data_IF_374144452083
#
_entry.id   IF_374144452083
#
_cell.length_a   1.000
_cell.length_b   1.000
_cell.length_c   1.000
_cell.angle_alpha   90.00
_cell.angle_beta   90.00
_cell.angle_gamma   90.00
#
_symmetry.space_group_name_H-M   'P 1'
#
loop_
_entity.id
_entity.type
_entity.pdbx_description
1 polymer ?
#
# COMPACT_ATOMS: atom_id res chain seq x y z
N UNK A 1 -18.70 -6.13 -13.63
CA UNK A 1 -17.76 -5.92 -12.69
C UNK A 1 -16.89 -7.20 -12.91
N UNK A 2 -17.42 -8.20 -11.83
CA UNK A 2 -17.05 -9.39 -11.32
C UNK A 2 -16.69 -10.37 -12.44
N UNK A 3 -17.37 -10.36 -13.45
CA UNK A 3 -17.05 -11.58 -14.28
C UNK A 3 -16.12 -11.00 -15.08
N UNK A 4 -16.65 -9.59 -16.26
CA UNK A 4 -16.20 -8.96 -17.15
C UNK A 4 -14.72 -8.12 -16.68
N UNK A 5 -14.36 -7.91 -15.69
CA UNK A 5 -13.14 -6.99 -15.61
C UNK A 5 -12.35 -8.06 -15.88
N UNK A 6 -12.22 -9.54 -15.44
CA UNK A 6 -11.32 -10.41 -16.09
C UNK A 6 -10.37 -10.54 -17.56
N UNK A 7 -11.71 -10.32 -17.89
CA UNK A 7 -11.20 -9.90 -19.43
C UNK A 7 -10.71 -9.05 -19.78
N UNK A 8 -10.45 -8.01 -19.52
CA UNK A 8 -9.34 -6.35 -19.28
C UNK A 8 -8.18 -7.10 -19.31
N UNK A 9 -7.25 -7.83 -19.01
CA UNK A 9 -6.29 -8.87 -18.52
C UNK A 9 -5.32 -9.41 -20.10
N UNK A 10 -6.45 -9.81 -20.74
CA UNK A 10 -5.89 -10.13 -21.94
C UNK A 10 -6.43 -9.63 -23.12
N UNK A 11 -7.08 -8.19 -23.09
CA UNK A 11 -7.01 -7.81 -23.95
C UNK A 11 -6.78 -6.14 -24.48
N UNK A 12 -5.55 -6.43 -25.00
CA UNK A 12 -4.70 -4.96 -25.81
C UNK A 12 -5.66 -3.56 -25.32
N UNK A 13 -6.65 -3.40 -25.51
CA UNK A 13 -7.74 -2.16 -25.62
C UNK A 13 -7.36 -1.69 -24.50
N UNK A 14 -7.39 -2.28 -23.22
CA UNK A 14 -7.07 -1.92 -22.01
C UNK A 14 -5.76 -1.65 -21.63
N UNK A 15 -4.77 -1.56 -21.81
CA UNK A 15 -3.48 -1.52 -22.08
C UNK A 15 -3.27 0.04 -21.22
N UNK A 16 -3.61 1.01 -21.22
CA UNK A 16 -3.42 2.10 -21.27
C UNK A 16 -4.78 3.00 -21.04
N UNK A 17 -6.12 2.28 -21.07
CA UNK A 17 -7.16 2.57 -20.18
C UNK A 17 -7.02 2.48 -18.56
N UNK A 18 -7.78 3.87 -17.72
CA UNK A 18 -7.90 3.90 -16.48
C UNK A 18 -8.95 3.50 -15.88
N UNK A 19 -9.37 3.63 -14.90
CA UNK A 19 -10.86 3.23 -13.84
C UNK A 19 -11.82 3.75 -14.27
N UNK A 20 -12.01 4.93 -14.38
CA UNK A 20 -12.94 5.62 -15.29
C UNK A 20 -13.29 5.21 -16.33
N UNK A 21 -12.49 5.66 -17.28
CA UNK A 21 -12.91 5.44 -18.60
C UNK A 21 -13.52 4.12 -18.83
N UNK A 22 -13.00 3.39 -18.00
CA UNK A 22 -13.37 1.40 -18.17
C UNK A 22 -14.91 1.73 -17.30
N UNK A 23 -15.24 2.37 -16.26
CA UNK A 23 -16.71 2.30 -15.69
C UNK A 23 -17.75 3.04 -16.81
N UNK A 24 -16.84 4.33 -16.95
CA UNK A 24 -18.05 4.84 -18.23
C UNK A 24 -18.35 3.96 -19.24
N UNK A 25 -17.16 3.55 -19.90
CA UNK A 25 -17.75 2.29 -20.86
C UNK A 25 -18.78 1.53 -20.45
N UNK A 26 -18.28 0.85 -19.18
CA UNK A 26 -19.25 -0.47 -19.10
C UNK A 26 -20.81 0.27 -18.57
N UNK A 27 -21.02 1.16 -18.47
CA UNK A 27 -22.10 1.52 -18.37
C UNK A 27 -22.70 1.36 -16.70
N UNK A 28 -21.73 1.09 -15.32
CA UNK A 28 -21.76 1.30 -14.01
C UNK A 28 -23.05 1.95 -13.61
N UNK A 29 -23.23 1.31 -12.76
CA UNK A 29 -24.32 2.77 -11.68
C UNK A 29 -23.73 3.18 -10.59
N UNK A 30 -23.95 4.30 -11.01
CA UNK A 30 -23.16 5.42 -9.58
C UNK A 30 -22.91 4.92 -8.11
N UNK A 31 -24.09 4.03 -7.99
CA UNK A 31 -23.93 3.25 -6.34
C UNK A 31 -23.09 2.31 -6.28
N UNK A 32 -22.98 1.58 -7.20
CA UNK A 32 -21.64 0.72 -6.95
C UNK A 32 -20.16 1.07 -7.30
N UNK A 33 -20.21 2.26 -8.11
CA UNK A 33 -18.67 3.11 -8.13
C UNK A 33 -18.52 3.83 -6.84
N UNK A 34 -19.18 4.46 -6.29
CA UNK A 34 -19.49 5.41 -5.38
C UNK A 34 -18.98 4.81 -3.70
N UNK A 35 -20.01 3.94 -3.70
CA UNK A 35 -20.42 3.24 -2.49
C UNK A 35 -19.42 1.48 -2.59
N UNK A 36 -19.41 1.28 -3.32
CA UNK A 36 -18.44 -0.18 -3.62
C UNK A 36 -16.91 0.29 -3.75
N UNK A 37 -17.01 0.18 -5.55
CA UNK A 37 -15.93 0.08 -6.03
C UNK A 37 -14.51 1.38 -5.92
N UNK A 38 -14.77 2.68 -5.77
CA UNK A 38 -13.78 3.14 -5.42
C UNK A 38 -13.14 3.29 -3.55
N UNK A 39 -14.43 2.81 -3.03
CA UNK A 39 -13.79 2.97 -1.89
C UNK A 39 -13.25 1.49 -1.08
N UNK A 40 -13.62 0.69 -2.31
CA UNK A 40 -12.82 -0.56 -1.84
C UNK A 40 -11.20 -0.58 -2.13
N UNK A 41 -10.70 0.52 -3.53
CA UNK A 41 -9.54 0.25 -3.80
C UNK A 41 -8.64 1.40 -3.52
N UNK A 42 -9.70 2.65 -2.84
CA UNK A 42 -8.84 3.71 -2.20
C UNK A 42 -9.01 3.31 -0.76
N UNK A 43 -9.18 2.27 0.09
CA UNK A 43 -9.11 1.49 1.42
C UNK A 43 -7.63 0.67 1.10
N UNK A 44 -7.50 0.06 0.09
CA UNK A 44 -6.06 -0.56 -0.30
C UNK A 44 -5.30 -0.20 -0.40
N UNK A 45 -5.59 0.96 -1.67
CA UNK A 45 -4.18 1.77 -2.09
C UNK A 45 -3.45 2.98 -1.20
N UNK A 46 -4.44 3.13 0.11
CA UNK A 46 -4.24 4.55 0.89
C UNK A 46 -4.85 5.87 0.08
N UNK A 47 -5.26 5.69 -0.92
CA UNK A 47 -5.29 7.06 -1.87
C UNK A 47 -7.15 7.25 -1.82
N UNK A 48 -6.75 8.64 -2.55
CA UNK A 48 -8.94 9.37 -2.66
C UNK A 48 -9.13 8.28 -3.52
N UNK A 49 -10.31 8.61 -3.45
CA UNK A 49 -11.30 7.53 -4.27
C UNK A 49 -11.30 9.00 -5.72
N UNK A 50 -11.18 9.63 -5.61
CA UNK A 50 -11.11 10.55 -6.76
C UNK A 50 -9.58 10.18 -8.06
N UNK A 51 -8.34 9.90 -7.14
CA UNK A 51 -7.12 9.53 -8.02
C UNK A 51 -7.12 7.90 -7.94
N UNK A 52 -8.00 7.21 -7.45
CA UNK A 52 -8.61 5.85 -7.64
C UNK A 52 -8.96 5.43 -9.44
N UNK A 53 -10.08 6.87 -9.81
CA UNK A 53 -10.60 6.63 -11.11
C UNK A 53 -9.28 6.62 -12.25
N UNK A 54 -8.54 7.47 -11.72
CA UNK A 54 -6.68 7.24 -12.82
C UNK A 54 -6.41 6.44 -12.38
N UNK A 55 -6.62 5.45 -11.82
CA UNK A 55 -6.01 4.40 -11.43
C UNK A 55 -5.59 3.29 -12.96
N UNK A 56 -4.82 2.61 -13.28
CA UNK A 56 -4.94 1.66 -14.24
C UNK A 56 -5.55 0.36 -14.27
N UNK A 57 -6.74 0.13 -15.01
CA UNK A 57 -7.88 -1.04 -14.55
C UNK A 57 -7.10 -2.04 -14.86
N UNK A 58 -6.21 -2.71 -15.69
CA UNK A 58 -5.60 -3.96 -15.67
C UNK A 58 -4.82 -4.05 -14.86
N UNK A 59 -3.74 -2.84 -13.61
CA UNK A 59 -3.21 -3.17 -12.71
C UNK A 59 -4.79 -3.46 -11.43
N UNK A 60 -5.66 -2.53 -11.26
CA UNK A 60 -6.86 -3.08 -10.25
C UNK A 60 -7.27 -4.71 -10.24
N UNK A 61 -7.75 -4.81 -11.95
CA UNK A 61 -8.17 -6.24 -11.96
C UNK A 61 -7.21 -7.30 -11.58
N UNK A 62 -5.98 -7.49 -11.93
CA UNK A 62 -4.43 -8.10 -11.37
C UNK A 62 -4.83 -8.34 -10.11
N UNK A 63 -4.42 -7.08 -9.51
CA UNK A 63 -4.99 -7.32 -7.81
C UNK A 63 -5.53 -7.94 -7.79
N UNK A 64 -7.08 -7.39 -8.09
CA UNK A 64 -8.54 -8.30 -7.38
C UNK A 64 -8.25 -9.56 -7.54
N UNK A 65 -7.77 -10.01 -8.90
CA UNK A 65 -8.17 -11.62 -9.68
C UNK A 65 -6.84 -12.01 -8.52
N UNK A 66 -5.53 -12.04 -8.26
CA UNK A 66 -4.88 -12.50 -7.84
C UNK A 66 -4.80 -12.73 -5.72
N UNK A 67 -5.85 -11.27 -5.26
CA UNK A 67 -6.51 -11.77 -4.08
C UNK A 67 -7.78 -12.41 -3.50
N UNK A 68 -8.23 -12.45 -4.83
CA UNK A 68 -9.62 -13.36 -5.23
C UNK A 68 -10.51 -12.81 -4.44
N UNK A 69 -10.56 -10.93 -5.19
CA UNK A 69 -11.43 -9.91 -4.41
C UNK A 69 -12.74 -10.40 -5.36
N UNK A 70 -12.79 -10.28 -6.49
CA UNK A 70 -13.71 -10.91 -7.94
C UNK A 70 -14.29 -12.40 -7.56
N UNK A 71 -13.82 -12.79 -6.34
CA UNK A 71 -14.39 -14.53 -6.27
C UNK A 71 -15.75 -14.05 -5.23
N UNK A 72 -16.84 -14.47 -5.50
CA UNK A 72 -17.81 -14.55 -4.53
C UNK A 72 -17.75 -15.86 -3.27
N UNK A 73 -17.52 -16.89 -3.63
CA UNK A 73 -17.16 -18.22 -3.02
C UNK A 73 -15.60 -18.88 -3.25
N UNK A 74 -14.93 -19.46 -2.13
CA UNK A 74 -13.90 -20.23 -2.61
C UNK A 74 -12.66 -18.79 -1.87
N UNK A 75 -13.33 -17.95 -1.60
CA UNK A 75 -11.93 -17.20 -1.05
C UNK A 75 -11.08 -17.27 -0.79
N UNK A 76 -9.73 -16.54 -0.78
CA UNK A 76 -8.63 -16.85 0.11
C UNK A 76 -8.83 -16.63 1.29
N UNK A 77 -8.43 -17.51 2.42
CA UNK A 77 -8.32 -17.30 4.06
C UNK A 77 -7.21 -16.40 4.31
N UNK A 78 -7.47 -15.15 4.69
CA UNK A 78 -6.20 -14.71 5.21
C UNK A 78 -5.95 -14.51 6.61
N UNK A 79 -4.41 -14.67 6.57
CA UNK A 79 -4.08 -14.82 7.73
C UNK A 79 -2.62 -13.89 8.12
N UNK A 80 -2.32 -14.13 9.52
CA UNK A 80 -1.57 -12.62 9.72
C UNK A 80 -0.62 -13.88 10.19
N UNK A 81 0.64 -13.30 11.57
CA UNK A 81 1.87 -14.00 11.88
C UNK A 81 1.52 -14.03 13.26
N UNK A 82 1.31 -14.87 13.81
CA UNK A 82 1.15 -14.35 15.37
C UNK A 82 1.96 -14.44 15.85
N UNK A 83 1.45 -13.31 17.04
CA UNK A 83 2.53 -12.17 17.83
C UNK A 83 3.51 -10.99 16.85
N UNK A 84 2.82 -10.85 15.52
CA UNK A 84 3.03 -10.13 15.07
C UNK A 84 4.12 -10.00 14.09
N UNK A 85 4.47 -8.93 13.20
CA UNK A 85 5.90 -9.14 12.01
C UNK A 85 6.93 -9.29 12.57
N UNK A 86 7.28 -8.58 13.84
CA UNK A 86 8.33 -8.84 14.91
C UNK A 86 9.13 -9.75 14.71
N UNK A 87 7.65 -10.87 14.94
CA UNK A 87 8.48 -12.34 14.97
C UNK A 87 9.13 -12.99 14.25
N UNK A 88 8.61 -12.88 12.34
CA UNK A 88 9.55 -13.10 11.70
C UNK A 88 11.00 -12.04 11.40
N UNK A 89 10.35 -10.85 11.62
CA UNK A 89 11.70 -9.72 11.16
C UNK A 89 13.10 -10.58 12.05
N UNK A 90 12.88 -10.50 13.77
CA UNK A 90 13.49 -10.88 14.84
C UNK A 90 14.12 -12.12 14.18
N UNK A 91 13.65 -13.67 13.62
CA UNK A 91 14.45 -15.09 13.21
C UNK A 91 14.98 -14.56 11.72
N UNK A 92 14.71 -13.73 11.16
CA UNK A 92 15.54 -13.57 9.77
C UNK A 92 16.28 -12.86 10.06
N UNK A 93 16.34 -11.77 11.15
CA UNK A 93 17.68 -10.69 11.65
C UNK A 93 18.52 -11.55 12.30
N UNK A 94 18.39 -12.73 12.66
CA UNK A 94 19.07 -12.92 14.01
C UNK A 94 20.62 -13.68 13.61
N UNK A 95 20.52 -14.39 12.37
CA UNK A 95 21.90 -14.25 12.12
C UNK A 95 23.11 -13.16 11.69
N UNK A 96 22.47 -11.92 11.62
CA UNK A 96 23.76 -11.24 11.32
C UNK A 96 22.91 -9.31 12.33
N UNK A 97 22.70 -10.16 13.25
CA UNK A 97 21.42 -8.89 14.15
C UNK A 97 22.90 -7.68 14.52
N UNK A 98 24.14 -8.40 14.91
CA UNK A 98 25.38 -7.47 15.32
C UNK A 98 25.85 -6.76 14.29
N UNK A 99 25.54 -6.77 12.98
CA UNK A 99 25.63 -6.01 11.93
C UNK A 99 24.82 -5.40 11.53
N UNK A 100 23.98 -5.11 11.99
CA UNK A 100 22.70 -4.20 11.77
C UNK A 100 22.95 -2.69 12.58
N UNK A 101 23.27 -1.26 11.55
CA UNK A 101 23.95 -0.47 11.85
C UNK A 101 22.10 0.66 11.70
N UNK A 102 21.74 0.58 12.77
CA UNK A 102 20.92 1.50 13.20
C UNK A 102 21.02 3.17 12.73
N UNK A 103 21.73 3.34 11.33
CA UNK A 103 21.94 5.31 11.03
C UNK A 103 21.55 4.97 9.51
N UNK A 104 21.20 6.24 8.98
CA UNK A 104 20.20 6.76 7.82
C UNK A 104 21.72 6.49 7.20
N UNK A 105 21.12 6.77 5.28
CA UNK A 105 22.18 6.60 4.31
C UNK A 105 21.67 7.93 3.65
N UNK A 106 22.66 8.68 3.66
CA UNK A 106 22.61 9.92 2.97
C UNK A 106 22.94 9.67 1.39
N UNK A 107 24.16 8.51 0.85
CA UNK A 107 24.58 8.70 -0.21
C UNK A 107 24.94 7.59 -0.92
N UNK A 108 25.21 6.95 -2.03
CA UNK A 108 25.42 6.17 -2.64
C UNK A 108 26.18 5.77 -3.54
N UNK A 109 27.57 5.64 -4.39
CA UNK A 109 28.22 5.95 -5.18
C UNK A 109 28.74 4.54 -5.91
N UNK A 110 28.93 4.56 -6.84
CA UNK A 110 29.38 3.75 -7.46
C UNK A 110 31.04 3.68 -8.22
N UNK A 111 31.33 2.92 -7.98
CA UNK A 111 32.60 3.00 -8.43
C UNK A 111 32.91 1.10 -9.45
N UNK A 112 34.20 1.33 -10.41
CA UNK A 112 34.54 0.20 -11.17
C UNK A 112 34.21 -1.10 -10.55
N UNK A 113 34.96 -1.21 -9.00
CA UNK A 113 34.54 -2.73 -8.23
C UNK A 113 34.28 -2.63 -7.18
N UNK A 114 33.72 -1.69 -6.68
CA UNK A 114 33.00 -1.66 -5.21
C UNK A 114 32.13 -0.23 -5.30
N UNK A 115 31.47 -0.26 -4.03
CA UNK A 115 30.21 1.22 -3.89
C UNK A 115 30.91 1.16 -3.16
N UNK A 116 30.39 2.80 -2.56
CA UNK A 116 30.42 3.33 -1.22
C UNK A 116 29.20 4.25 -0.92
N UNK A 117 28.71 4.01 0.57
CA UNK A 117 27.72 4.01 1.38
C UNK A 117 28.17 5.62 2.23
N UNK A 118 28.37 6.72 2.34
CA UNK A 118 27.82 7.68 2.96
C UNK A 118 26.46 7.86 3.64
N UNK A 119 27.20 7.57 5.15
CA UNK A 119 25.63 8.02 6.24
C UNK A 119 25.74 9.34 6.60
N UNK A 120 24.42 9.88 7.51
CA UNK A 120 24.27 10.68 7.61
C UNK A 120 24.90 11.84 8.39
N UNK A 121 25.82 11.18 9.15
CA UNK A 121 26.95 11.78 10.33
C UNK A 121 28.04 12.03 9.22
N UNK A 122 28.44 11.40 8.09
CA UNK A 122 29.38 11.69 7.31
C UNK A 122 30.14 10.49 6.90
N UNK A 123 30.31 9.73 7.45
CA UNK A 123 31.04 8.41 7.88
C UNK A 123 30.81 7.67 6.31
N UNK A 124 32.04 7.69 5.33
CA UNK A 124 32.27 6.52 4.46
C UNK A 124 32.31 4.93 4.43
N UNK A 125 31.89 4.26 3.77
CA UNK A 125 32.23 2.54 4.05
C UNK A 125 32.26 1.95 2.61
N UNK A 126 32.65 0.91 2.11
CA UNK A 126 33.10 0.54 0.98
C UNK A 126 32.16 -1.10 1.30
N UNK A 127 31.49 -1.44 -0.01
CA UNK A 127 30.96 -2.95 -0.10
C UNK A 127 31.52 -3.23 -1.34
N UNK A 128 31.29 -4.72 -1.86
CA UNK A 128 31.06 -5.16 -3.35
C UNK A 128 29.66 -4.25 -3.88
N UNK A 129 28.89 -4.69 -3.16
CA UNK A 129 27.57 -5.29 -3.29
C UNK A 129 26.27 -4.12 -2.61
N UNK A 130 25.52 -3.37 -3.00
CA UNK A 130 24.79 -2.75 -2.19
C UNK A 130 23.12 -3.17 -2.98
N UNK A 131 22.40 -3.67 -2.13
CA UNK A 131 20.82 -3.44 -2.29
C UNK A 131 19.72 -2.36 -1.55
N UNK A 132 19.40 -1.72 -2.06
CA UNK A 132 18.64 -0.61 -1.86
C UNK A 132 17.28 -0.82 -1.60
N UNK A 133 16.20 -1.43 -0.24
CA UNK A 133 15.18 -1.85 -0.03
C UNK A 133 14.55 -0.83 0.42
N UNK A 134 14.60 0.44 -0.09
CA UNK A 134 13.51 1.29 0.49
C UNK A 134 12.29 1.96 -0.41
N UNK A 135 11.80 2.91 -0.20
CA UNK A 135 10.53 3.28 -1.65
C UNK A 135 11.68 3.85 -2.41
N UNK A 136 11.04 4.20 -4.02
CA UNK A 136 11.76 4.01 -5.22
C UNK A 136 12.48 5.46 -5.62
N UNK A 137 11.04 6.18 -4.94
CA UNK A 137 11.89 7.89 -4.92
C UNK A 137 13.14 7.76 -3.86
N UNK A 138 12.61 7.32 -2.46
CA UNK A 138 13.97 7.24 -1.62
C UNK A 138 15.30 7.02 -2.38
N UNK A 139 15.38 5.22 -3.22
CA UNK A 139 16.33 4.55 -3.50
C UNK A 139 16.96 5.81 -4.57
N UNK A 140 15.99 6.55 -5.22
CA UNK A 140 16.60 7.49 -6.38
C UNK A 140 17.37 8.73 -6.11
N UNK A 141 17.05 9.17 -4.60
CA UNK A 141 17.44 10.15 -4.37
C UNK A 141 19.08 9.46 -3.01
N UNK A 142 19.00 8.35 -3.30
CA UNK A 142 20.12 7.74 -2.52
C UNK A 142 21.56 7.84 -3.84
N UNK A 143 21.29 7.63 -4.91
CA UNK A 143 22.01 7.17 -5.68
C UNK A 143 22.57 8.79 -6.36
N UNK A 144 24.47 8.90 -6.31
CA UNK A 144 24.43 9.99 -6.44
C UNK A 144 25.24 9.83 -7.92
N UNK A 145 24.94 9.14 -8.38
CA UNK A 145 25.28 8.71 -10.18
C UNK A 145 23.92 7.52 -11.30
N UNK A 146 22.71 8.18 -10.73
CA UNK A 146 21.91 7.61 -11.47
C UNK A 146 21.99 7.44 -13.18
N UNK A 147 21.54 6.26 -13.58
CA UNK A 147 21.89 5.89 -15.01
C UNK A 147 20.68 6.66 -15.58
N UNK A 148 20.31 6.80 -17.21
CA UNK A 148 19.25 7.04 -17.46
C UNK A 148 18.41 5.73 -17.58
N UNK A 149 18.71 4.52 -17.79
CA UNK A 149 17.78 3.60 -17.07
C UNK A 149 17.14 3.94 -16.25
N UNK A 150 17.66 3.86 -14.83
CA UNK A 150 16.87 4.59 -13.66
C UNK A 150 16.56 5.38 -13.16
N UNK A 151 16.59 6.82 -13.79
CA UNK A 151 15.92 7.64 -13.71
C UNK A 151 14.33 7.48 -14.66
N UNK A 152 14.41 6.99 -15.43
CA UNK A 152 13.20 6.54 -15.85
C UNK A 152 12.53 5.70 -15.27
N UNK A 153 13.00 4.84 -14.94
CA UNK A 153 12.45 3.74 -14.19
C UNK A 153 11.96 4.14 -12.58
N UNK A 154 12.91 4.85 -11.78
CA UNK A 154 13.03 5.13 -10.44
C UNK A 154 12.24 6.38 -10.40
N UNK A 155 12.48 7.62 -11.50
CA UNK A 155 12.29 9.15 -11.14
C UNK A 155 10.48 9.08 -11.40
N UNK A 156 9.70 8.27 -11.65
CA UNK A 156 8.45 8.62 -12.08
C UNK A 156 7.66 8.25 -10.91
N UNK A 157 7.78 7.22 -9.55
CA UNK A 157 7.33 7.28 -8.70
C UNK A 157 7.15 8.88 -7.90
N UNK A 158 6.00 8.38 -6.98
CA UNK A 158 5.39 9.19 -6.21
C UNK A 158 4.59 8.64 -5.12
N UNK A 159 4.99 8.89 -4.05
CA UNK A 159 4.32 8.56 -2.43
C UNK A 159 3.52 9.72 -1.85
N UNK A 160 2.56 9.23 -1.47
CA UNK A 160 1.88 10.44 -0.60
C UNK A 160 1.76 9.86 0.93
N UNK A 161 1.95 10.91 1.25
CA UNK A 161 1.85 11.28 3.18
C UNK A 161 0.61 11.10 3.48
N UNK A 162 0.65 9.63 4.11
CA UNK A 162 -0.59 9.31 5.15
C UNK A 162 -0.31 9.28 6.78
N UNK A 163 -1.36 10.06 7.41
CA UNK A 163 -1.17 9.87 8.74
C UNK A 163 -1.93 9.43 9.49
N UNK A 164 -1.08 8.11 9.85
CA UNK A 164 -2.04 6.59 10.83
C UNK A 164 -2.07 7.51 12.31
N UNK A 165 -3.10 6.78 12.65
CA UNK A 165 -3.35 7.23 14.27
C UNK A 165 -3.68 6.48 15.29
N UNK A 166 -2.92 5.78 16.01
CA UNK A 166 -3.24 4.56 16.87
C UNK A 166 -4.21 5.32 18.01
N UNK A 167 -5.76 4.79 18.32
CA UNK A 167 -6.39 5.60 19.35
C UNK A 167 -7.24 4.51 19.65
N UNK A 168 -8.33 4.58 20.56
CA UNK A 168 -9.79 3.90 21.57
C UNK A 168 -11.28 4.42 21.17
N UNK A 169 -10.90 5.51 20.02
CA UNK A 169 -12.44 5.73 19.85
C UNK A 169 -13.08 5.01 19.02
N UNK A 170 -14.10 4.46 19.90
CA UNK A 170 -14.98 3.80 18.90
C UNK A 170 -15.89 4.47 17.18
N UNK A 171 -15.95 5.96 17.59
CA UNK A 171 -16.65 7.08 16.74
C UNK A 171 -15.99 6.90 15.16
N UNK A 172 -14.65 6.49 15.00
CA UNK A 172 -13.88 5.64 13.61
C UNK A 172 -14.58 4.34 13.06
N UNK A 173 -15.40 4.07 14.00
CA UNK A 173 -16.03 3.06 13.28
C UNK A 173 -17.50 2.59 13.10
N UNK A 174 -17.85 1.92 12.52
CA UNK A 174 -19.42 1.80 11.89
C UNK A 174 -20.37 1.77 13.39
N UNK A 175 -21.78 2.66 13.09
CA UNK A 175 -22.26 2.53 14.25
C UNK A 175 -23.04 1.24 14.93
N UNK A 176 -23.21 0.34 14.11
CA UNK A 176 -23.50 -1.35 14.31
C UNK A 176 -22.08 -2.13 14.14
N UNK A 177 -21.86 -2.65 16.06
CA UNK A 177 -20.80 -3.52 15.90
C UNK A 177 -21.09 -4.85 15.02
N UNK A 178 -22.03 -5.29 14.34
CA UNK A 178 -22.45 -6.24 14.14
C UNK A 178 -21.67 -6.92 12.68
N UNK A 179 -21.51 -4.99 11.89
CA UNK A 179 -20.53 -4.99 10.42
C UNK A 179 -19.52 -4.44 10.64
N UNK A 180 -18.55 -4.44 11.94
CA UNK A 180 -17.36 -3.69 12.09
C UNK A 180 -16.10 -5.30 11.27
N UNK A 181 -15.65 -4.80 10.68
CA UNK A 181 -14.51 -5.59 10.01
C UNK A 181 -13.44 -5.52 10.11
N UNK A 182 -12.09 -6.32 9.50
CA UNK A 182 -10.25 -5.36 10.30
C UNK A 182 -10.36 -4.01 9.47
N UNK A 183 -10.98 -4.23 8.41
CA UNK A 183 -11.02 -2.69 7.79
C UNK A 183 -12.08 -2.22 7.65
N UNK A 184 -12.48 -0.97 8.10
CA UNK A 184 -13.74 -0.42 7.99
C UNK A 184 -13.97 1.34 7.27
N UNK A 185 -14.20 1.62 5.70
CA UNK A 185 -14.38 2.63 5.32
C UNK A 185 -15.21 3.36 5.89
N UNK A 186 -15.24 5.04 6.17
CA UNK A 186 -16.29 5.61 6.57
C UNK A 186 -16.28 6.83 5.95
N UNK A 187 -17.35 6.71 4.93
CA UNK A 187 -17.95 8.25 4.42
C UNK A 187 -18.25 9.43 5.08
N UNK A 188 -17.43 10.20 5.65
CA UNK A 188 -17.80 11.35 6.29
C UNK A 188 -18.15 12.87 5.53
N UNK A 189 -18.00 12.54 3.84
CA UNK A 189 -18.16 14.02 3.01
C UNK A 189 -19.28 14.68 3.40
N UNK A 190 -20.40 13.85 3.82
CA UNK A 190 -21.51 14.80 4.47
C UNK A 190 -21.42 16.00 5.48
N UNK A 191 -20.18 16.18 6.41
CA UNK A 191 -19.74 16.56 7.33
C UNK A 191 -18.50 17.10 7.05
N UNK A 192 -17.87 16.99 6.10
CA UNK A 192 -16.46 18.01 6.21
C UNK A 192 -16.43 18.13 4.66
N UNK A 193 -15.83 18.93 4.31
CA UNK A 193 -15.62 19.65 3.02
C UNK A 193 -14.56 19.07 2.14
N UNK A 194 -14.17 17.48 3.09
CA UNK A 194 -12.76 17.10 2.70
C UNK A 194 -12.70 15.53 2.15
N UNK A 195 -12.01 15.50 1.24
CA UNK A 195 -11.77 14.16 0.16
C UNK A 195 -10.70 13.06 1.41
N UNK A 196 -10.78 13.51 2.45
CA UNK A 196 -10.12 12.78 3.24
C UNK A 196 -10.57 11.55 3.21
N UNK A 197 -9.62 10.23 3.02
CA UNK A 197 -9.81 8.61 2.86
C UNK A 197 -10.04 8.97 4.57
N UNK A 198 -11.28 8.15 5.21
CA UNK A 198 -11.41 7.99 6.48
C UNK A 198 -11.60 5.74 6.55
N UNK A 199 -10.33 5.17 6.46
CA UNK A 199 -10.18 4.01 7.04
C UNK A 199 -9.76 3.69 8.20
N UNK A 200 -10.69 3.09 9.03
CA UNK A 200 -10.42 2.48 10.32
C UNK A 200 -10.28 1.15 10.55
N UNK A 201 -8.78 0.50 10.75
CA UNK A 201 -8.75 -0.67 11.16
C UNK A 201 -8.71 -0.95 12.49
N UNK A 202 -9.26 -2.36 12.58
CA UNK A 202 -10.15 -3.13 13.73
C UNK A 202 -8.35 -4.02 14.29
N UNK A 203 -7.60 -3.64 15.47
CA UNK A 203 -6.36 -4.22 15.86
C UNK A 203 -6.81 -5.23 16.40
N UNK A 204 -7.40 -5.31 17.20
CA UNK A 204 -7.76 -6.56 17.65
C UNK A 204 -8.46 -7.93 16.70
N UNK A 205 -9.29 -7.49 15.50
CA UNK A 205 -9.49 -8.75 15.26
C UNK A 205 -8.36 -9.13 14.02
N UNK A 206 -7.79 -7.86 13.56
CA UNK A 206 -7.06 -7.88 12.25
C UNK A 206 -5.73 -8.82 12.35
N UNK A 207 -5.31 -8.43 14.39
CA UNK A 207 -4.09 -9.39 14.77
C UNK A 207 -4.82 -10.08 15.72
N UNK A 208 -5.45 -10.27 16.04
CA UNK A 208 -6.03 -11.30 17.14
C UNK A 208 -5.88 -11.05 18.47
N UNK A 209 -5.31 -9.63 18.62
CA UNK A 209 -5.02 -9.08 19.94
C UNK A 209 -5.79 -9.10 21.27
N UNK A 210 -5.65 -10.27 22.36
CA UNK A 210 -5.99 -10.32 23.48
C UNK A 210 -6.03 -8.87 24.48
N UNK A 211 -6.88 -8.15 23.93
CA UNK A 211 -6.91 -6.69 24.80
C UNK A 211 -8.39 -6.35 25.14
N UNK A 212 -8.53 -5.97 26.78
CA UNK A 212 -9.98 -5.74 27.15
C UNK A 212 -10.45 -4.05 26.11
N UNK A 213 -9.59 -3.63 26.01
CA UNK A 213 -9.70 -2.53 25.27
C UNK A 213 -9.93 -2.68 23.34
N UNK A 214 -10.85 -2.08 22.45
CA UNK A 214 -10.50 -1.91 21.34
C UNK A 214 -9.93 -1.45 20.57
N UNK A 215 -8.75 -1.42 19.92
CA UNK A 215 -7.81 -0.66 19.50
C UNK A 215 -8.00 -0.30 18.38
N UNK A 216 -7.59 0.63 17.57
CA UNK A 216 -7.80 1.03 16.22
C UNK A 216 -6.70 1.99 15.51
N UNK A 217 -6.44 2.05 14.41
CA UNK A 217 -5.42 2.77 13.76
C UNK A 217 -6.52 3.15 12.34
N UNK A 218 -6.41 4.33 12.28
CA UNK A 218 -7.25 5.12 11.33
C UNK A 218 -6.39 6.57 10.46
N UNK A 219 -6.66 5.98 8.80
CA UNK A 219 -5.99 7.08 8.25
C UNK A 219 -6.72 7.90 7.97
#
# INVERSE_FOLDING_TARGET
FYREAPHTLEDPNYTSMNLDEYLMRGKYSDGFISNHLLPMGAAIWSTSAEDMRNYPVRALVRFFTSHGLLQFSNRPQWRTVAGGSREYVERLTAPYRDNILLQGVQAIQRFPQHVEIKDTLGKCASFDHVVIASHADEAFRLLDDPSEQELKLLGPWRYTRNRAILHLDPNFMPKRKSVWSSWNFIDRSKHVNSRELCVTYWMNRLQSLESPEQIFVTL
#
